data_IF_064857420091
#
_entry.id   IF_064857420091
#
_cell.length_a   1.000
_cell.length_b   1.000
_cell.length_c   1.000
_cell.angle_alpha   90.00
_cell.angle_beta   90.00
_cell.angle_gamma   90.00
#
_symmetry.space_group_name_H-M   'P 1'
#
loop_
_entity.id
_entity.type
_entity.pdbx_description
1 polymer ?
#
# COMPACT_ATOMS: atom_id res chain seq x y z
N UNK A 1 -9.49 3.47 15.00
CA UNK A 1 -7.77 3.55 15.36
C UNK A 1 -7.37 3.04 14.01
N UNK A 2 -7.20 4.03 13.33
CA UNK A 2 -6.45 4.27 12.26
C UNK A 2 -4.72 3.98 12.02
N UNK A 3 -4.81 2.25 11.56
CA UNK A 3 -3.00 2.39 11.72
C UNK A 3 -3.30 2.53 10.44
N UNK A 4 -2.36 4.16 10.33
CA UNK A 4 -1.67 4.35 9.03
C UNK A 4 -0.60 3.20 8.56
N UNK A 5 -1.20 2.31 7.41
CA UNK A 5 -0.48 1.07 7.11
C UNK A 5 0.58 2.16 5.65
N UNK A 6 2.20 2.15 6.25
CA UNK A 6 3.13 3.00 5.58
C UNK A 6 3.90 2.10 5.42
N UNK A 7 5.01 2.26 4.36
CA UNK A 7 6.54 1.95 4.15
C UNK A 7 7.00 3.15 4.73
N UNK A 8 8.51 2.39 5.61
CA UNK A 8 8.76 3.59 6.42
C UNK A 8 10.53 3.44 6.15
N UNK A 9 11.24 4.41 6.02
CA UNK A 9 12.88 4.29 6.38
C UNK A 9 13.17 3.29 7.27
N UNK A 10 13.01 2.29 7.66
CA UNK A 10 13.06 1.47 9.15
C UNK A 10 12.77 0.31 7.92
N UNK A 11 11.78 0.02 7.73
CA UNK A 11 11.20 -1.02 6.53
C UNK A 11 12.29 -1.41 5.59
N UNK A 12 12.46 -0.29 4.77
CA UNK A 12 13.42 -0.14 3.94
C UNK A 12 15.42 -0.42 4.21
N UNK A 13 15.71 0.19 5.26
CA UNK A 13 17.13 0.01 6.05
C UNK A 13 16.51 -1.27 6.29
N UNK A 14 16.16 -2.17 6.76
CA UNK A 14 15.97 -3.57 7.33
C UNK A 14 16.30 -4.55 6.22
N UNK A 15 15.91 -4.27 4.71
CA UNK A 15 16.14 -4.73 3.88
C UNK A 15 17.86 -4.35 3.20
N UNK A 16 18.26 -3.86 3.53
CA UNK A 16 20.01 -3.45 3.69
C UNK A 16 19.22 -2.19 2.33
N UNK A 17 18.54 -1.13 1.96
CA UNK A 17 18.58 -0.12 1.24
C UNK A 17 18.70 0.81 1.67
N UNK A 18 20.31 1.32 2.16
CA UNK A 18 20.54 3.20 2.81
C UNK A 18 20.83 3.68 2.08
N UNK A 19 19.95 4.77 1.64
CA UNK A 19 19.80 6.12 0.80
C UNK A 19 20.25 7.49 1.68
N UNK A 20 20.56 8.58 0.96
CA UNK A 20 20.59 9.50 1.52
C UNK A 20 19.29 10.13 1.80
N UNK A 21 18.63 10.92 2.90
CA UNK A 21 17.44 11.57 3.50
C UNK A 21 16.63 12.14 2.39
N UNK A 22 16.77 12.21 1.29
CA UNK A 22 16.47 13.05 0.29
C UNK A 22 15.92 12.18 -0.74
N UNK A 23 16.81 11.31 -1.36
CA UNK A 23 16.23 10.05 -1.88
C UNK A 23 15.66 9.10 -1.16
N UNK A 24 15.52 9.24 0.19
CA UNK A 24 14.99 7.91 0.93
C UNK A 24 13.64 8.29 1.14
N UNK A 25 13.61 10.14 1.39
CA UNK A 25 12.12 10.89 1.16
C UNK A 25 11.16 10.58 -0.27
N UNK A 26 12.45 10.59 -1.59
CA UNK A 26 11.05 10.39 -2.53
C UNK A 26 10.80 9.16 -2.78
N UNK A 27 11.51 7.79 -2.61
CA UNK A 27 11.46 6.59 -2.60
C UNK A 27 10.47 6.34 -2.15
N UNK A 28 10.08 6.74 -0.45
CA UNK A 28 9.12 6.54 0.42
C UNK A 28 7.88 7.18 0.11
N UNK A 29 7.99 8.11 -0.43
CA UNK A 29 6.77 9.01 -1.30
C UNK A 29 5.84 8.37 -2.41
N UNK A 30 6.98 7.34 -3.11
CA UNK A 30 6.73 7.05 -4.41
C UNK A 30 5.89 5.57 -3.64
N UNK A 31 6.69 4.80 -3.04
CA UNK A 31 6.31 3.75 -2.54
C UNK A 31 5.49 3.70 -1.98
N UNK A 32 4.95 4.68 -0.91
CA UNK A 32 3.48 5.07 -0.28
C UNK A 32 2.56 5.09 -1.11
N UNK A 33 2.93 5.73 -2.48
CA UNK A 33 1.57 6.11 -3.69
C UNK A 33 1.21 4.99 -4.25
N UNK A 34 2.14 4.05 -4.59
CA UNK A 34 2.49 2.51 -5.09
C UNK A 34 1.07 1.90 -4.29
N UNK A 35 1.68 1.93 -3.12
CA UNK A 35 1.07 1.28 -1.96
C UNK A 35 -0.57 2.00 -2.11
N UNK A 36 -1.21 2.55 -1.97
CA UNK A 36 -2.21 2.93 -1.95
C UNK A 36 -3.07 2.90 -3.00
N UNK A 37 -2.72 2.78 -4.34
CA UNK A 37 -3.06 2.52 -5.38
C UNK A 37 -3.26 1.29 -5.52
N UNK A 38 -2.70 -0.15 -5.38
CA UNK A 38 -2.38 -1.30 -5.10
C UNK A 38 -3.26 -1.89 -4.11
N UNK A 39 -3.44 -1.22 -3.28
CA UNK A 39 -4.40 -1.92 -1.93
C UNK A 39 -5.71 -1.34 -2.11
N UNK A 40 -5.72 -0.06 -2.98
CA UNK A 40 -7.28 0.22 -3.17
C UNK A 40 -7.59 -1.02 -4.35
N UNK A 41 -6.85 -1.58 -5.17
CA UNK A 41 -7.09 -2.37 -6.40
C UNK A 41 -7.70 -3.76 -5.42
N UNK A 42 -6.76 -4.34 -4.99
CA UNK A 42 -6.96 -5.51 -3.99
C UNK A 42 -8.01 -5.81 -3.29
N UNK A 43 -8.42 -4.62 -2.38
CA UNK A 43 -9.64 -4.25 -1.49
C UNK A 43 -10.55 -4.81 -2.26
N UNK A 44 -10.85 -3.96 -3.73
CA UNK A 44 -11.99 -3.86 -4.43
C UNK A 44 -12.63 -5.05 -4.93
N UNK A 45 -11.30 -5.79 -5.41
CA UNK A 45 -11.45 -6.95 -5.83
C UNK A 45 -11.77 -8.24 -4.72
N UNK A 46 -11.56 -8.09 -3.30
CA UNK A 46 -12.54 -8.65 -2.31
C UNK A 46 -14.13 -8.47 -2.26
N UNK A 47 -14.33 -7.21 -2.96
CA UNK A 47 -16.11 -7.06 -2.75
C UNK A 47 -16.81 -7.96 -3.48
N UNK A 48 -18.00 -8.10 -3.54
CA UNK A 48 -19.25 -8.49 -4.61
C UNK A 48 -19.60 -7.58 -5.66
N UNK A 49 -20.31 -8.81 -6.31
CA UNK A 49 -20.58 -7.44 -7.36
C UNK A 49 -21.91 -6.58 -6.75
N UNK A 50 -22.78 -6.81 -5.75
CA UNK A 50 -23.64 -5.86 -4.80
C UNK A 50 -22.53 -4.59 -3.86
N UNK A 51 -21.40 -5.20 -3.28
CA UNK A 51 -20.98 -4.33 -2.79
C UNK A 51 -20.10 -3.08 -4.07
N UNK A 52 -19.68 -3.77 -5.23
CA UNK A 52 -19.11 -3.09 -5.80
C UNK A 52 -20.43 -1.71 -5.69
N UNK A 53 -21.27 -2.14 -6.58
CA UNK A 53 -22.42 -1.20 -7.08
C UNK A 53 -22.95 -0.20 -5.34
N UNK A 54 -22.87 -0.69 -4.02
CA UNK A 54 -22.80 0.09 -3.16
C UNK A 54 -21.55 0.90 -3.06
N UNK A 55 -20.51 0.33 -3.03
CA UNK A 55 -19.02 1.19 -3.15
C UNK A 55 -19.26 2.23 -4.60
N UNK A 56 -19.89 2.17 -5.66
CA UNK A 56 -19.25 3.27 -6.47
C UNK A 56 -20.46 4.50 -6.42
N UNK A 57 -21.66 4.12 -5.70
CA UNK A 57 -22.71 5.15 -5.05
C UNK A 57 -21.91 5.92 -3.66
N UNK A 58 -21.27 5.39 -2.95
CA UNK A 58 -21.12 5.91 -1.93
C UNK A 58 -19.82 6.67 -1.73
N UNK A 59 -18.98 6.16 -2.82
CA UNK A 59 -17.67 7.30 -3.61
C UNK A 59 -18.20 8.18 -3.69
N UNK A 60 -19.01 8.85 -4.10
CA UNK A 60 -19.13 9.94 -5.45
C UNK A 60 -19.35 11.37 -4.04
N UNK A 61 -19.95 10.61 -2.84
CA UNK A 61 -20.03 11.73 -1.83
C UNK A 61 -19.15 10.98 -0.73
N UNK A 62 -18.22 10.33 -0.49
CA UNK A 62 -17.89 10.06 0.59
C UNK A 62 -15.99 10.88 0.60
N UNK A 63 -15.55 10.64 1.85
CA UNK A 63 -14.45 11.04 1.61
C UNK A 63 -13.56 9.99 2.05
N UNK A 64 -12.04 10.34 1.72
CA UNK A 64 -11.39 9.25 1.80
C UNK A 64 -11.36 8.06 2.69
N UNK A 65 -10.92 9.22 4.12
CA UNK A 65 -11.24 8.71 5.25
C UNK A 65 -12.35 7.17 5.73
N UNK A 66 -13.83 8.01 5.13
CA UNK A 66 -14.99 7.21 5.63
C UNK A 66 -15.00 5.99 4.12
N UNK A 67 -14.29 5.99 2.93
CA UNK A 67 -13.69 4.55 2.05
C UNK A 67 -13.38 4.13 2.59
N UNK A 68 -12.22 4.59 3.84
CA UNK A 68 -11.09 3.40 4.23
C UNK A 68 -12.15 2.59 5.62
N UNK A 69 -12.51 3.17 6.10
CA UNK A 69 -13.44 2.61 7.23
C UNK A 69 -15.06 1.90 6.30
N UNK A 70 -15.38 2.37 5.47
CA UNK A 70 -16.48 1.41 4.87
C UNK A 70 -15.65 -0.16 4.20
N UNK A 71 -14.56 -0.05 3.71
CA UNK A 71 -13.72 -1.19 3.08
C UNK A 71 -13.47 -2.10 4.03
N UNK A 72 -13.09 -1.00 5.36
CA UNK A 72 -12.82 -1.73 6.94
C UNK A 72 -13.52 -2.57 7.47
N UNK A 73 -14.57 -2.40 7.66
CA UNK A 73 -16.11 -2.76 8.21
C UNK A 73 -16.76 -4.04 7.01
N UNK A 74 -16.65 -3.96 5.69
CA UNK A 74 -16.75 -5.36 4.82
C UNK A 74 -16.33 -6.46 4.87
N UNK A 75 -14.67 -5.95 4.38
CA UNK A 75 -13.74 -6.83 4.28
C UNK A 75 -13.19 -7.37 5.74
N UNK A 76 -13.09 -7.84 5.80
CA UNK A 76 -12.24 -9.50 7.32
C UNK A 76 -11.18 -9.01 7.31
N UNK A 77 -10.61 -9.50 6.43
CA UNK A 77 -9.23 -9.38 5.76
C UNK A 77 -8.67 -7.96 5.31
N UNK A 78 -8.91 -7.06 5.58
CA UNK A 78 -8.87 -5.63 4.87
C UNK A 78 -7.11 -5.41 5.63
N UNK A 79 -6.93 -5.53 6.99
CA UNK A 79 -5.39 -5.53 7.14
C UNK A 79 -4.45 -6.51 6.80
N UNK A 80 -5.25 -7.78 6.39
CA UNK A 80 -4.12 -8.89 5.79
C UNK A 80 -3.56 -8.31 4.36
N UNK A 81 -4.61 -8.06 3.73
CA UNK A 81 -4.27 -7.47 2.14
C UNK A 81 -3.59 -6.61 2.23
N UNK A 82 -3.85 -5.33 3.00
CA UNK A 82 -2.51 -4.14 3.05
C UNK A 82 -1.47 -4.62 3.96
N UNK A 83 -0.99 -5.58 4.23
CA UNK A 83 0.28 -6.17 4.63
C UNK A 83 0.69 -7.40 3.83
N UNK A 84 0.22 -7.81 3.18
CA UNK A 84 0.71 -9.00 1.73
C UNK A 84 1.38 -7.34 0.96
N UNK A 85 0.46 -6.70 0.28
CA UNK A 85 0.92 -5.41 -0.14
C UNK A 85 1.65 -5.03 0.00
N UNK A 86 2.23 -4.47 1.02
CA UNK A 86 3.31 -3.83 1.70
C UNK A 86 4.40 -5.06 1.65
N UNK A 87 4.38 -6.82 2.19
CA UNK A 87 5.64 -7.17 1.58
C UNK A 87 5.46 -7.86 0.57
N UNK A 88 4.48 -7.73 -0.46
CA UNK A 88 4.92 -7.56 -1.97
C UNK A 88 6.08 -6.42 -2.18
N UNK A 89 5.51 -5.62 -2.53
CA UNK A 89 5.95 -4.14 -2.66
C UNK A 89 7.69 -4.03 -2.44
N UNK A 90 7.67 -4.48 -0.98
CA UNK A 90 8.99 -4.49 -0.47
C UNK A 90 10.30 -5.37 -1.10
N UNK A 91 9.60 -6.77 -1.38
CA UNK A 91 9.83 -7.65 -1.83
C UNK A 91 10.80 -7.32 -3.56
N UNK A 92 9.88 -6.43 -3.63
CA UNK A 92 9.78 -6.11 -5.29
C UNK A 92 10.82 -5.08 -5.16
N UNK A 93 10.95 -4.15 -3.96
CA UNK A 93 11.76 -2.92 -3.80
C UNK A 93 13.55 -3.42 -3.94
N UNK A 94 13.52 -4.41 -2.99
CA UNK A 94 15.15 -5.13 -2.25
C UNK A 94 15.59 -5.90 -4.24
N UNK A 95 14.45 -6.75 -4.85
CA UNK A 95 15.24 -7.08 -5.99
C UNK A 95 15.58 -6.23 -7.22
N UNK A 96 15.23 -4.82 -6.70
CA UNK A 96 15.11 -3.76 -7.60
C UNK A 96 16.67 -3.44 -7.04
N UNK A 97 17.20 -3.94 -6.13
CA UNK A 97 17.92 -2.94 -5.28
C UNK A 97 19.21 -3.55 -5.71
N UNK A 98 19.21 -5.36 -5.44
CA UNK A 98 20.15 -6.05 -5.69
C UNK A 98 20.66 -5.90 -7.11
N UNK A 99 19.31 -5.50 -7.99
CA UNK A 99 20.02 -5.74 -9.41
C UNK A 99 20.89 -4.83 -10.03
N UNK A 100 20.71 -3.57 -8.98
CA UNK A 100 21.38 -2.65 -8.90
C UNK A 100 22.73 -2.21 -8.57
N UNK A 101 23.33 -3.12 -7.47
CA UNK A 101 24.13 -3.43 -6.50
C UNK A 101 25.25 -4.82 -7.90
N UNK A 102 24.48 -5.04 -8.80
CA UNK A 102 25.26 -6.48 -9.14
C UNK A 102 25.95 -5.78 -10.71
N UNK A 103 25.28 -4.15 -11.38
CA UNK A 103 25.86 -4.11 -12.18
C UNK A 103 26.62 -3.29 -12.54
N UNK A 104 27.57 -3.01 -10.86
CA UNK A 104 29.03 -1.93 -10.53
C UNK A 104 30.06 -3.33 -10.77
#
# INVERSE_FOLDING_TARGET
MNKNYTITAADLTTMGINLTDDKMTSLLDHLNQELNERVGTALLQELDDEQIDEYNEFIKTASEDQVGEWLSSKIPEFTQIIQDEIDVMLGDVAEKAEKLGEEA
#
